data_IF_601002305935
#
_entry.id   IF_601002305935
#
_cell.length_a   1.000
_cell.length_b   1.000
_cell.length_c   1.000
_cell.angle_alpha   90.00
_cell.angle_beta   90.00
_cell.angle_gamma   90.00
#
_symmetry.space_group_name_H-M   'P 1'
#
loop_
_entity.id
_entity.type
_entity.pdbx_description
1 polymer ?
#
# COMPACT_ATOMS: atom_id res chain seq x y z
N UNK A 1 -14.25 16.46 -4.75
CA UNK A 1 -15.84 16.01 -4.92
C UNK A 1 -15.74 14.32 -5.53
N UNK A 2 -16.74 13.44 -5.34
CA UNK A 2 -16.52 12.43 -6.22
C UNK A 2 -17.32 12.65 -6.93
N UNK A 3 -17.30 11.99 -8.28
CA UNK A 3 -18.30 11.93 -9.40
C UNK A 3 -18.86 10.52 -9.80
N UNK A 4 -19.60 10.56 -9.17
CA UNK A 4 -21.04 9.09 -9.54
C UNK A 4 -21.09 9.44 -10.92
N UNK A 5 -20.00 8.73 -12.12
CA UNK A 5 -20.46 7.84 -13.17
C UNK A 5 -21.00 6.45 -13.11
N UNK A 6 -22.50 6.84 -12.78
CA UNK A 6 -23.24 5.61 -12.97
C UNK A 6 -23.11 4.76 -13.40
N UNK A 7 -22.30 3.82 -14.23
CA UNK A 7 -22.62 2.70 -15.04
C UNK A 7 -24.06 1.42 -14.72
N UNK A 8 -25.09 1.12 -15.88
CA UNK A 8 -26.03 0.39 -15.96
C UNK A 8 -27.12 0.27 -14.89
N UNK A 9 -26.74 0.05 -13.32
CA UNK A 9 -27.77 -0.02 -12.19
C UNK A 9 -28.80 0.66 -12.19
N UNK A 10 -28.66 1.74 -12.50
CA UNK A 10 -29.67 3.20 -12.23
C UNK A 10 -30.06 3.64 -13.35
N UNK A 11 -30.16 3.00 -14.72
CA UNK A 11 -30.73 3.90 -15.55
C UNK A 11 -31.92 4.01 -15.66
N UNK A 12 -32.43 5.54 -15.49
CA UNK A 12 -33.85 5.80 -15.57
C UNK A 12 -34.41 6.81 -14.29
N UNK A 13 -33.15 6.44 -13.50
CA UNK A 13 -33.16 7.60 -12.10
C UNK A 13 -33.03 9.43 -12.29
N UNK A 14 -33.73 9.74 -11.43
CA UNK A 14 -32.88 11.33 -11.57
C UNK A 14 -31.87 11.08 -10.61
N UNK A 15 -30.85 12.32 -10.23
CA UNK A 15 -29.69 12.77 -9.68
C UNK A 15 -29.66 12.39 -8.43
N UNK A 16 -30.60 12.75 -7.81
CA UNK A 16 -31.37 12.62 -6.10
C UNK A 16 -31.77 11.18 -5.75
N UNK A 17 -32.23 9.92 -6.55
CA UNK A 17 -32.77 9.42 -6.82
C UNK A 17 -31.81 7.91 -6.50
N UNK A 18 -30.98 7.87 -7.52
CA UNK A 18 -29.51 7.66 -7.74
C UNK A 18 -28.87 7.61 -6.53
N UNK A 19 -28.73 8.73 -5.94
CA UNK A 19 -27.66 9.38 -5.11
C UNK A 19 -28.14 8.56 -3.70
N UNK A 20 -29.64 8.69 -3.86
CA UNK A 20 -29.72 7.97 -2.19
C UNK A 20 -29.77 6.55 -2.39
N UNK A 21 -30.05 5.57 -3.19
CA UNK A 21 -29.89 4.55 -3.99
C UNK A 21 -28.51 3.89 -3.78
N UNK A 22 -27.28 4.51 -3.94
CA UNK A 22 -26.48 4.57 -3.80
C UNK A 22 -25.72 4.21 -2.19
N UNK A 23 -26.27 5.39 -1.66
CA UNK A 23 -26.08 5.31 0.04
C UNK A 23 -26.29 4.76 0.82
N UNK A 24 -28.06 3.92 0.44
CA UNK A 24 -28.62 2.54 1.11
C UNK A 24 -27.64 1.84 0.61
N UNK A 25 -27.36 1.19 -0.63
CA UNK A 25 -26.20 0.33 -1.04
C UNK A 25 -24.75 0.40 0.09
N UNK A 26 -24.28 1.65 0.30
CA UNK A 26 -22.72 1.57 1.17
C UNK A 26 -23.59 1.06 2.55
N UNK A 27 -24.66 2.02 2.98
CA UNK A 27 -24.76 1.68 4.43
C UNK A 27 -25.35 0.04 4.48
N UNK A 28 -25.92 -0.27 3.52
CA UNK A 28 -26.21 -2.07 3.66
C UNK A 28 -24.77 -2.76 3.53
N UNK A 29 -23.89 -2.21 3.28
CA UNK A 29 -22.70 -3.48 3.24
C UNK A 29 -21.76 -3.00 4.27
N UNK A 30 -21.68 -2.11 5.08
CA UNK A 30 -21.41 -1.90 6.25
C UNK A 30 -22.13 -2.62 7.62
N UNK A 31 -23.01 -3.07 7.15
CA UNK A 31 -24.06 -3.62 8.41
C UNK A 31 -24.26 -5.11 8.50
N UNK A 32 -23.29 -5.83 7.21
CA UNK A 32 -23.52 -7.09 6.70
C UNK A 32 -22.00 -7.69 7.02
N UNK A 33 -22.07 -8.84 7.67
CA UNK A 33 -21.16 -9.73 7.98
C UNK A 33 -19.99 -9.94 6.55
N UNK A 34 -18.96 -9.82 6.95
CA UNK A 34 -18.07 -9.69 5.66
C UNK A 34 -17.23 -11.12 5.88
N UNK A 35 -16.03 -10.99 5.21
CA UNK A 35 -15.28 -12.47 5.40
C UNK A 35 -13.50 -11.44 4.54
N UNK A 36 -13.18 -10.39 4.69
CA UNK A 36 -12.09 -10.06 4.68
C UNK A 36 -11.54 -9.62 3.55
N UNK A 37 -10.97 -8.61 3.63
CA UNK A 37 -10.25 -7.88 2.62
C UNK A 37 -11.30 -7.04 1.34
N UNK A 38 -10.45 -7.09 0.26
CA UNK A 38 -11.59 -5.77 -0.72
C UNK A 38 -13.10 -7.08 -1.24
N UNK A 39 -14.24 -6.72 -0.18
CA UNK A 39 -15.21 -6.96 -0.05
C UNK A 39 -16.10 -6.73 -1.37
N UNK A 40 -16.61 -5.41 -1.64
CA UNK A 40 -17.60 -4.84 -2.12
C UNK A 40 -16.62 -3.53 -2.88
N UNK A 41 -16.53 -3.33 -4.63
CA UNK A 41 -16.09 -2.38 -4.98
C UNK A 41 -16.87 -1.16 -5.98
N UNK A 42 -17.07 0.05 -5.47
CA UNK A 42 -17.64 0.75 -6.02
C UNK A 42 -17.46 1.36 -7.47
N UNK A 43 -18.35 1.17 -8.56
CA UNK A 43 -17.78 0.98 -9.84
C UNK A 43 -17.81 2.72 -10.16
N UNK A 44 -16.97 3.61 -9.60
CA UNK A 44 -17.01 4.64 -9.94
C UNK A 44 -16.00 5.27 -10.45
N UNK A 45 -16.06 6.63 -11.19
CA UNK A 45 -14.39 7.44 -11.54
C UNK A 45 -13.91 8.12 -10.54
N UNK A 46 -12.75 7.27 -9.99
CA UNK A 46 -12.09 8.54 -9.33
C UNK A 46 -11.38 9.10 -9.58
N UNK A 47 -11.56 10.71 -9.28
CA UNK A 47 -10.10 11.64 -9.92
C UNK A 47 -9.60 11.33 -8.79
N UNK A 48 -8.26 10.75 -8.89
CA UNK A 48 -7.29 11.30 -7.20
C UNK A 48 -6.39 12.04 -7.08
N UNK A 49 -6.37 12.93 -8.31
CA UNK A 49 -5.25 14.21 -8.05
C UNK A 49 -5.37 14.90 -6.55
N UNK A 50 -6.28 15.49 -6.36
CA UNK A 50 -6.33 15.76 -5.08
C UNK A 50 -6.13 15.10 -3.70
N UNK A 51 -5.62 13.61 -3.82
CA UNK A 51 -4.84 13.00 -2.75
C UNK A 51 -4.02 12.28 -3.40
N UNK A 52 -3.11 12.80 -4.24
CA UNK A 52 -1.94 12.69 -4.55
C UNK A 52 -0.77 12.74 -3.28
N UNK A 53 -1.18 14.33 -3.10
CA UNK A 53 0.22 14.44 -1.86
C UNK A 53 0.14 13.64 -0.35
N UNK A 54 -1.18 12.88 -0.09
CA UNK A 54 -1.26 11.96 0.98
C UNK A 54 -0.75 10.63 0.28
N UNK A 55 0.28 10.15 -0.40
CA UNK A 55 0.95 8.74 -1.06
C UNK A 55 2.17 8.58 -0.65
N UNK A 56 2.52 10.07 -0.09
CA UNK A 56 4.29 9.97 0.11
C UNK A 56 4.45 9.14 1.35
N UNK A 57 3.65 9.17 1.98
CA UNK A 57 4.35 8.35 3.16
C UNK A 57 4.36 6.67 3.21
N UNK A 58 3.49 6.39 1.51
CA UNK A 58 3.45 4.75 1.71
C UNK A 58 4.95 4.74 0.49
N UNK A 59 5.07 5.78 -1.17
CA UNK A 59 6.17 5.88 -1.48
C UNK A 59 7.77 6.23 -0.20
N UNK A 60 7.92 6.82 0.24
CA UNK A 60 8.70 6.79 1.37
C UNK A 60 9.44 5.77 1.93
N UNK A 61 8.10 4.97 2.97
CA UNK A 61 8.58 3.56 3.58
C UNK A 61 8.39 2.83 2.16
N UNK A 62 8.09 2.43 1.03
CA UNK A 62 8.83 1.37 -0.19
C UNK A 62 10.10 1.77 -0.09
N UNK A 63 10.55 2.85 -0.96
CA UNK A 63 11.70 3.14 -0.73
C UNK A 63 12.71 2.92 0.05
N UNK A 64 11.83 3.31 1.02
CA UNK A 64 13.34 2.33 2.76
C UNK A 64 13.08 1.18 2.57
N UNK A 65 12.18 0.60 2.68
CA UNK A 65 12.21 -1.42 2.34
C UNK A 65 12.97 -1.83 1.15
N UNK A 66 13.11 -1.07 -0.07
CA UNK A 66 14.08 -1.46 -1.01
C UNK A 66 15.59 -1.12 -1.03
N UNK A 67 15.72 -0.01 -0.02
CA UNK A 67 17.26 -0.30 0.21
C UNK A 67 17.43 -0.75 1.07
N UNK A 68 16.80 -1.06 2.44
CA UNK A 68 16.89 -2.39 3.07
C UNK A 68 17.35 -4.05 2.25
N UNK A 69 16.43 -4.42 1.71
CA UNK A 69 16.13 -5.20 0.41
C UNK A 69 17.76 -4.92 -0.02
N UNK A 70 18.05 -4.45 -0.87
CA UNK A 70 19.21 -4.12 -1.87
C UNK A 70 20.65 -4.38 -1.10
N UNK A 71 20.31 -3.87 0.02
CA UNK A 71 21.39 -3.72 1.27
C UNK A 71 21.79 -5.51 2.39
N UNK A 72 20.53 -6.05 2.18
CA UNK A 72 20.88 -6.98 2.77
C UNK A 72 20.62 -8.41 1.62
N UNK A 73 20.44 -7.98 0.72
CA UNK A 73 20.80 -9.56 -0.41
C UNK A 73 19.35 -10.18 -0.55
N UNK A 74 18.45 -9.32 -1.00
CA UNK A 74 17.08 -9.48 -0.80
C UNK A 74 16.29 -10.12 -0.03
N UNK A 75 16.80 -9.25 1.45
CA UNK A 75 15.80 -9.58 2.67
C UNK A 75 15.91 -8.67 3.22
N UNK A 76 14.39 -8.61 3.84
CA UNK A 76 14.08 -7.40 5.20
C UNK A 76 14.61 -8.57 6.74
N UNK A 77 15.22 -9.24 6.70
CA UNK A 77 15.36 -10.00 7.71
C UNK A 77 16.38 -9.14 8.85
N UNK A 78 16.96 -8.03 8.46
CA UNK A 78 17.91 -7.10 9.19
C UNK A 78 16.72 -5.95 9.99
N UNK A 79 15.45 -6.30 9.59
CA UNK A 79 14.43 -6.01 10.33
C UNK A 79 13.93 -6.25 11.91
N UNK A 80 13.04 -5.91 12.43
CA UNK A 80 11.94 -6.85 13.40
C UNK A 80 10.51 -6.14 13.70
N UNK A 81 9.58 -7.07 13.53
CA UNK A 81 8.17 -6.83 13.85
C UNK A 81 7.93 -5.54 13.86
N UNK A 82 8.58 -5.02 15.02
CA UNK A 82 8.23 -3.60 15.71
C UNK A 82 8.71 -2.75 14.59
N UNK A 83 9.51 -2.57 13.97
CA UNK A 83 10.44 -1.79 13.35
C UNK A 83 8.95 -1.35 11.72
N UNK A 84 8.70 -3.07 11.35
CA UNK A 84 7.40 -2.51 10.48
C UNK A 84 6.32 -1.84 11.53
N UNK A 85 6.19 -2.43 12.25
CA UNK A 85 4.90 -1.54 12.83
C UNK A 85 4.91 -0.01 13.51
N UNK A 86 6.26 0.02 13.39
CA UNK A 86 6.84 1.57 13.45
C UNK A 86 6.32 2.52 12.51
N UNK A 87 6.81 1.54 10.99
CA UNK A 87 6.77 2.11 10.25
C UNK A 87 4.78 2.82 9.36
N UNK A 88 4.41 1.54 9.58
CA UNK A 88 3.19 1.71 9.43
C UNK A 88 2.11 2.79 10.32
N UNK A 89 2.29 2.92 11.51
CA UNK A 89 1.90 3.75 12.37
C UNK A 89 2.79 4.69 12.53
N UNK A 90 3.63 5.21 11.73
CA UNK A 90 4.13 6.66 11.20
C UNK A 90 3.43 7.06 10.33
N UNK A 91 3.20 6.15 8.77
CA UNK A 91 2.50 6.51 8.21
C UNK A 91 1.44 7.00 8.21
N UNK A 92 0.11 6.32 9.24
CA UNK A 92 -0.92 6.97 9.53
C UNK A 92 -0.90 8.21 10.28
N UNK A 93 0.13 8.58 11.53
CA UNK A 93 0.18 9.65 12.35
C UNK A 93 1.05 10.55 11.10
N UNK A 94 1.33 10.28 10.22
CA UNK A 94 2.39 11.57 9.18
C UNK A 94 1.35 12.45 9.08
N UNK A 95 -0.34 11.99 8.67
CA UNK A 95 -1.21 12.88 7.66
C UNK A 95 -2.67 12.60 8.31
N UNK A 96 -3.52 13.49 9.24
CA UNK A 96 -4.30 13.16 9.77
C UNK A 96 -5.31 12.72 8.89
N UNK A 97 -5.28 12.72 7.72
CA UNK A 97 -6.59 12.23 6.76
C UNK A 97 -6.09 10.77 6.68
N UNK A 98 -4.84 10.15 6.38
CA UNK A 98 -4.23 9.07 6.17
C UNK A 98 -5.29 7.77 7.22
N UNK A 99 -6.39 7.17 6.81
CA UNK A 99 -6.99 6.37 7.87
C UNK A 99 -6.15 5.21 8.07
N UNK A 100 -5.54 4.39 7.37
CA UNK A 100 -4.57 3.16 7.83
C UNK A 100 -3.50 2.93 6.61
N UNK A 101 -2.48 2.19 7.19
CA UNK A 101 -1.92 1.89 5.95
C UNK A 101 -1.29 0.36 6.50
N UNK A 102 -0.91 -0.10 5.37
CA UNK A 102 -0.28 -1.74 5.68
C UNK A 102 1.17 -2.00 4.77
N UNK A 103 1.94 -2.47 5.23
CA UNK A 103 2.78 -3.27 4.40
C UNK A 103 2.79 -4.52 4.11
N UNK A 104 2.73 -4.84 2.63
CA UNK A 104 2.32 -6.16 2.65
C UNK A 104 3.79 -6.80 1.99
N UNK A 105 4.23 -8.03 2.48
CA UNK A 105 5.70 -8.36 2.24
C UNK A 105 5.55 -9.68 0.67
N UNK A 106 6.20 -9.72 0.11
CA UNK A 106 6.63 -10.65 -0.83
C UNK A 106 6.38 -12.08 0.33
N UNK A 107 6.25 -13.31 -0.34
CA UNK A 107 6.83 -14.73 0.53
C UNK A 107 8.39 -14.55 -0.17
N UNK A 108 8.84 -14.84 0.73
CA UNK A 108 10.07 -15.53 1.15
C UNK A 108 11.19 -13.95 1.33
N UNK A 109 10.64 -12.95 1.67
CA UNK A 109 11.71 -11.85 1.79
C UNK A 109 11.64 -11.34 3.37
N UNK A 110 10.71 -11.75 4.17
CA UNK A 110 11.06 -12.00 5.70
C UNK A 110 10.56 -13.46 6.16
N UNK A 111 11.49 -14.17 6.25
CA UNK A 111 11.55 -15.09 6.40
C UNK A 111 10.91 -15.84 7.94
N UNK A 112 10.44 -14.72 8.77
CA UNK A 112 10.04 -14.89 10.01
C UNK A 112 8.66 -15.85 9.81
N UNK A 113 7.82 -15.61 8.56
CA UNK A 113 6.48 -15.75 8.36
C UNK A 113 6.64 -15.95 6.88
N UNK A 114 5.33 -16.74 6.53
CA UNK A 114 5.22 -17.40 5.56
C UNK A 114 4.23 -16.22 4.64
N UNK A 115 3.85 -15.50 5.79
CA UNK A 115 2.92 -14.40 5.16
C UNK A 115 2.65 -13.29 6.43
N UNK A 116 3.33 -11.91 6.03
CA UNK A 116 3.18 -11.11 6.54
C UNK A 116 2.94 -9.52 6.19
N UNK A 117 1.74 -8.83 6.98
CA UNK A 117 1.16 -7.65 6.48
C UNK A 117 0.71 -7.09 7.42
N UNK A 118 1.84 -6.28 8.03
CA UNK A 118 1.43 -5.24 9.43
C UNK A 118 0.74 -4.25 8.85
N UNK A 119 0.12 -4.03 9.84
CA UNK A 119 -1.35 -2.72 9.21
C UNK A 119 -1.72 -2.42 10.50
N UNK A 120 -2.00 -0.82 10.32
CA UNK A 120 -2.20 0.20 11.35
C UNK A 120 -3.16 1.26 10.87
N UNK A 121 -4.31 1.53 11.90
CA UNK A 121 -5.74 2.31 11.46
C UNK A 121 -6.31 2.85 12.59
N UNK A 122 -6.73 3.74 12.27
CA UNK A 122 -7.65 4.55 13.18
C UNK A 122 -8.91 4.17 13.64
N UNK A 123 -9.30 4.15 14.84
CA UNK A 123 -10.15 3.77 15.75
C UNK A 123 -10.41 4.41 16.90
N UNK A 124 -11.82 5.60 17.23
CA UNK A 124 -12.22 5.94 18.20
C UNK A 124 -10.73 6.72 19.16
N UNK A 125 -10.07 7.67 18.56
CA UNK A 125 -9.21 8.31 19.10
C UNK A 125 -7.81 7.48 19.24
N UNK A 126 -7.51 6.46 18.58
CA UNK A 126 -6.43 5.69 18.79
C UNK A 126 -5.85 5.21 17.58
N UNK A 127 -4.60 4.48 17.35
CA UNK A 127 -3.90 3.91 16.25
C UNK A 127 -3.38 2.92 16.80
N UNK A 128 -4.38 1.38 16.02
CA UNK A 128 -4.54 0.47 16.24
C UNK A 128 -3.32 -0.28 15.30
N UNK A 129 -2.91 -1.29 15.46
CA UNK A 129 -2.12 -1.97 14.61
C UNK A 129 -2.20 -3.52 15.13
N UNK A 130 -2.35 -4.48 13.79
CA UNK A 130 -2.34 -6.43 13.60
C UNK A 130 -1.34 -6.51 12.57
N UNK A 131 -1.58 -7.89 12.56
CA UNK A 131 -1.08 -8.45 11.10
C UNK A 131 -2.22 -9.08 10.36
N UNK A 132 -2.75 -8.20 9.39
CA UNK A 132 -3.83 -8.35 8.13
C UNK A 132 -3.73 -9.93 7.64
N UNK A 133 -2.56 -10.23 7.42
CA UNK A 133 -2.00 -12.09 7.05
C UNK A 133 -2.87 -12.64 8.01
N UNK A 134 -3.43 -12.55 9.03
CA UNK A 134 -3.68 -13.51 9.84
C UNK A 134 -5.50 -13.19 9.59
N UNK A 135 -5.76 -12.18 9.25
CA UNK A 135 -7.43 -12.07 8.96
C UNK A 135 -8.06 -12.29 7.73
N UNK A 136 -6.70 -12.55 6.48
CA UNK A 136 -7.59 -13.04 4.83
C UNK A 136 -6.40 -13.27 4.24
N UNK A 137 -5.95 -13.95 3.51
CA UNK A 137 -4.97 -14.15 2.50
C UNK A 137 -4.83 -12.86 0.85
N UNK A 138 -3.92 -12.07 1.60
CA UNK A 138 -4.28 -10.72 1.19
C UNK A 138 -3.29 -10.84 -0.52
N UNK A 139 -2.67 -12.39 -0.75
CA UNK A 139 -1.99 -12.85 -1.85
C UNK A 139 -2.49 -13.31 -2.94
N UNK A 140 -4.24 -13.59 -2.70
CA UNK A 140 -5.20 -14.19 -3.76
C UNK A 140 -5.10 -12.50 -4.50
N UNK A 141 -5.35 -13.25 -6.12
CA UNK A 141 -5.47 -12.28 -7.21
C UNK A 141 -6.83 -11.40 -7.31
N UNK A 142 -7.80 -11.49 -5.69
CA UNK A 142 -8.75 -10.94 -5.70
C UNK A 142 -7.97 -9.55 -5.19
N UNK A 143 -6.98 -9.62 -4.47
CA UNK A 143 -6.87 -8.35 -3.34
C UNK A 143 -6.07 -7.30 -4.18
N UNK A 144 -6.67 -6.06 -5.22
CA UNK A 144 -6.38 -5.58 -6.18
C UNK A 144 -5.37 -4.75 -5.66
N UNK A 145 -5.24 -4.25 -4.68
CA UNK A 145 -4.50 -3.08 -3.51
C UNK A 145 -2.84 -3.97 -3.66
N UNK A 146 -2.90 -5.77 -3.72
CA UNK A 146 -1.45 -6.55 -4.05
C UNK A 146 -1.55 -6.88 -4.87
N UNK A 147 -1.68 -7.28 -5.85
CA UNK A 147 -1.98 -8.30 -7.21
C UNK A 147 -1.44 -7.30 -8.19
N UNK A 148 -2.14 -6.16 -8.06
CA UNK A 148 -2.58 -5.55 -9.21
C UNK A 148 -0.73 -5.25 -9.56
N UNK A 149 -0.14 -4.85 -8.31
CA UNK A 149 1.24 -4.34 -8.73
C UNK A 149 2.01 -5.37 -9.01
N UNK A 150 1.66 -6.31 -8.26
CA UNK A 150 2.59 -7.60 -8.14
C UNK A 150 2.67 -8.04 -9.71
N UNK A 151 1.68 -7.90 -10.65
CA UNK A 151 2.06 -8.93 -11.73
C UNK A 151 1.96 -7.57 -13.19
N UNK A 152 2.88 -6.39 -12.87
CA UNK A 152 2.87 -5.07 -13.26
C UNK A 152 4.53 -5.84 -14.19
N UNK A 153 5.00 -5.29 -15.06
CA UNK A 153 5.89 -5.02 -15.58
C UNK A 153 7.13 -4.12 -15.03
N UNK A 154 7.86 -4.05 -14.76
CA UNK A 154 8.93 -3.04 -13.99
C UNK A 154 10.00 -3.18 -14.60
N UNK A 155 10.54 -3.55 -15.73
CA UNK A 155 11.52 -3.70 -15.94
C UNK A 155 12.35 -2.15 -16.57
N UNK A 156 11.65 -0.91 -16.54
CA UNK A 156 11.61 0.31 -16.68
C UNK A 156 11.58 1.23 -15.67
N UNK A 157 11.52 0.32 -13.92
CA UNK A 157 11.71 1.96 -12.97
C UNK A 157 13.12 2.80 -13.19
N UNK A 158 12.52 3.55 -12.51
CA UNK A 158 14.11 4.43 -12.60
C UNK A 158 15.03 3.96 -11.55
N UNK A 159 15.99 4.11 -12.13
CA UNK A 159 17.28 3.46 -10.92
C UNK A 159 18.04 4.82 -10.51
N UNK A 160 18.06 4.94 -9.04
CA UNK A 160 18.28 6.65 -8.31
C UNK A 160 19.83 6.08 -8.24
N UNK A 161 20.85 6.57 -8.55
CA UNK A 161 21.85 6.69 -7.71
C UNK A 161 22.38 7.75 -6.72
N UNK A 162 22.70 7.13 -5.63
CA UNK A 162 22.77 7.64 -4.19
C UNK A 162 24.24 7.48 -3.80
N UNK A 163 25.12 9.03 -3.44
CA UNK A 163 26.29 9.29 -3.26
C UNK A 163 26.38 8.99 -1.69
N UNK A 164 26.97 8.29 -1.24
CA UNK A 164 27.21 8.36 0.45
C UNK A 164 28.59 7.56 0.88
N UNK A 165 28.69 8.58 2.14
CA UNK A 165 29.70 8.40 2.38
C UNK A 165 29.54 7.89 4.30
N UNK A 166 30.06 6.91 4.80
CA UNK A 166 30.43 6.14 6.04
C UNK A 166 31.54 6.78 6.86
N UNK A 167 31.11 6.37 8.11
CA UNK A 167 32.83 6.23 9.12
C UNK A 167 32.93 5.23 9.66
N UNK A 168 34.40 4.94 10.12
CA UNK A 168 34.59 4.38 10.95
C UNK A 168 35.10 4.99 12.33
N UNK A 169 34.90 5.06 13.26
CA UNK A 169 35.21 5.80 14.45
C UNK A 169 35.37 7.31 14.27
N UNK A 170 36.04 7.98 14.32
CA UNK A 170 36.13 9.29 13.92
C UNK A 170 36.83 9.63 12.59
N UNK A 171 36.93 8.42 11.87
CA UNK A 171 37.41 8.43 10.33
C UNK A 171 36.58 8.19 9.19
N UNK A 172 36.87 9.39 8.35
CA UNK A 172 35.46 9.44 7.17
C UNK A 172 36.02 8.61 6.31
N UNK A 173 35.07 7.44 6.15
CA UNK A 173 35.18 6.42 4.69
C UNK A 173 35.37 7.08 3.35
N UNK A 174 35.85 6.30 2.14
CA UNK A 174 35.92 7.09 1.02
C UNK A 174 33.98 6.62 0.61
N UNK A 175 33.80 7.69 -0.82
CA UNK A 175 32.33 7.88 -0.84
C UNK A 175 32.64 6.74 -2.00
N UNK A 176 31.15 6.02 -2.01
CA UNK A 176 30.36 4.88 -2.84
C UNK A 176 29.41 5.40 -3.31
N UNK A 177 28.94 5.20 -4.71
CA UNK A 177 27.91 4.95 -5.03
C UNK A 177 26.91 4.11 -5.01
N UNK A 178 25.53 4.04 -4.49
CA UNK A 178 24.56 3.33 -4.82
C UNK A 178 23.70 3.18 -5.61
N UNK A 179 23.03 2.14 -6.35
CA UNK A 179 22.28 2.39 -7.37
C UNK A 179 20.92 1.60 -6.67
N UNK A 180 19.81 2.46 -6.88
CA UNK A 180 18.79 1.27 -6.18
C UNK A 180 17.31 1.77 -6.97
N UNK A 181 16.74 0.79 -7.27
CA UNK A 181 15.52 1.11 -8.42
C UNK A 181 14.49 1.99 -7.40
N UNK A 182 13.71 3.00 -7.55
CA UNK A 182 13.09 3.87 -6.80
C UNK A 182 11.55 4.20 -7.29
N UNK A 183 10.63 4.04 -6.45
CA UNK A 183 9.27 3.91 -6.56
C UNK A 183 8.55 5.70 -6.63
N UNK A 184 8.13 5.90 -7.65
CA UNK A 184 7.43 7.30 -7.55
C UNK A 184 5.87 7.06 -7.82
N UNK A 185 5.23 8.38 -7.62
CA UNK A 185 3.94 8.43 -7.74
C UNK A 185 3.05 7.52 -8.86
N UNK A 186 4.13 7.78 -10.02
CA UNK A 186 3.22 6.64 -11.21
C UNK A 186 3.30 5.12 -11.56
N UNK A 187 4.42 4.71 -10.57
CA UNK A 187 4.66 3.18 -10.45
C UNK A 187 3.53 2.77 -9.30
N UNK A 188 3.29 3.67 -8.14
CA UNK A 188 1.96 3.26 -7.13
C UNK A 188 0.79 2.96 -8.16
N UNK A 189 -0.37 2.40 -7.21
CA UNK A 189 -1.49 2.27 -8.09
C UNK A 189 -2.84 2.73 -6.87
N UNK A 190 -3.05 3.43 -7.51
CA UNK A 190 -4.82 3.40 -6.88
C UNK A 190 -5.95 2.69 -7.47
N UNK A 191 -6.17 2.18 -5.74
CA UNK A 191 -7.77 1.14 -5.74
C UNK A 191 -8.81 2.05 -6.30
N UNK A 192 -9.87 1.41 -7.01
CA UNK A 192 -11.44 2.12 -6.72
C UNK A 192 -11.57 2.12 -5.16
N UNK A 193 -12.98 2.61 -4.87
CA UNK A 193 -13.65 2.83 -3.35
C UNK A 193 -13.69 1.57 -3.27
N UNK A 194 -13.35 0.63 -2.44
CA UNK A 194 -13.49 -0.66 -1.78
C UNK A 194 -14.47 -0.85 -0.16
N UNK A 195 -14.83 -1.94 0.03
CA UNK A 195 -15.05 -1.84 1.96
C UNK A 195 -14.04 -3.13 2.39
N UNK A 196 -13.27 -2.31 3.19
CA UNK A 196 -12.18 -2.49 3.93
C UNK A 196 -12.24 -3.84 5.09
N UNK A 197 -13.12 -4.73 4.47
CA UNK A 197 -13.30 -6.28 5.33
C UNK A 197 -12.32 -6.37 6.36
N UNK A 198 -11.98 -6.53 7.69
CA UNK A 198 -11.12 -7.44 8.60
C UNK A 198 -10.07 -6.44 8.81
N UNK A 199 -9.77 -5.46 8.01
CA UNK A 199 -8.74 -4.25 8.02
C UNK A 199 -9.42 -3.31 9.02
N UNK A 200 -9.91 -2.63 8.63
CA UNK A 200 -10.57 -0.95 9.19
C UNK A 200 -12.27 -1.19 9.61
N UNK A 201 -12.65 -2.21 8.71
CA UNK A 201 -14.40 -2.22 8.17
C UNK A 201 -14.79 -0.75 8.17
N UNK A 202 -14.48 -0.36 7.01
CA UNK A 202 -14.37 1.47 6.81
C UNK A 202 -14.63 1.15 5.08
N UNK A 203 -15.49 2.09 4.25
CA UNK A 203 -15.59 2.24 3.08
C UNK A 203 -13.83 3.35 2.44
N UNK A 204 -12.89 2.58 1.90
CA UNK A 204 -11.85 3.30 1.47
C UNK A 204 -11.11 3.61 0.13
N UNK A 205 -10.49 4.01 -0.19
CA UNK A 205 -9.09 3.90 -1.22
C UNK A 205 -8.32 4.12 -1.12
N UNK A 206 -7.29 2.49 -1.53
CA UNK A 206 -5.87 2.35 -1.31
C UNK A 206 -4.93 2.86 -2.11
N UNK A 207 -4.10 3.65 -2.01
CA UNK A 207 -3.15 3.67 -2.79
C UNK A 207 -1.37 2.60 -2.38
N UNK A 208 -1.38 1.93 -3.06
CA UNK A 208 -0.37 0.86 -3.28
C UNK A 208 1.18 1.43 -3.75
N UNK A 209 1.95 1.22 -3.18
CA UNK A 209 3.52 2.02 -3.89
C UNK A 209 4.27 0.21 -3.70
N UNK A 210 4.68 0.25 -5.08
CA UNK A 210 5.44 -1.29 -5.11
C UNK A 210 7.09 -1.05 -4.40
N UNK A 211 7.66 -2.27 -3.67
CA UNK A 211 8.60 -2.49 -3.14
C UNK A 211 9.74 -3.70 -4.21
N UNK A 212 10.82 -2.94 -4.12
CA UNK A 212 11.63 -3.51 -5.44
C UNK A 212 12.70 -4.17 -4.49
N UNK A 213 13.82 -5.02 -5.79
CA UNK A 213 14.82 -5.63 -6.09
C UNK A 213 15.55 -5.56 -7.04
N UNK A 214 16.93 -5.65 -7.23
CA UNK A 214 17.08 -5.86 -8.81
C UNK A 214 17.50 -7.56 -8.75
N UNK A 215 17.04 -8.13 -9.98
CA UNK A 215 17.59 -9.56 -10.44
C UNK A 215 18.64 -9.87 -10.90
N UNK A 216 19.51 -10.87 -11.33
CA UNK A 216 20.83 -11.04 -11.35
C UNK A 216 21.54 -10.24 -12.78
N UNK A 217 20.44 -9.59 -13.58
CA UNK A 217 20.87 -8.71 -14.81
C UNK A 217 20.61 -7.21 -14.47
N UNK A 218 20.13 -6.66 -13.05
CA UNK A 218 20.00 -5.55 -12.75
C UNK A 218 18.61 -4.92 -13.13
N UNK A 219 17.99 -5.68 -13.34
CA UNK A 219 16.28 -5.20 -13.67
C UNK A 219 15.64 -5.32 -12.53
N UNK A 220 15.04 -3.99 -11.93
CA UNK A 220 13.92 -3.95 -11.30
C UNK A 220 13.18 -4.66 -11.24
N UNK A 221 12.28 -5.08 -9.91
CA UNK A 221 12.08 -6.84 -9.69
C UNK A 221 11.09 -6.11 -8.23
N UNK A 222 9.75 -6.45 -8.81
CA UNK A 222 8.45 -6.17 -7.21
C UNK A 222 9.25 -7.48 -6.24
N UNK A 223 8.70 -6.81 -4.46
CA UNK A 223 8.85 -7.51 -3.50
C UNK A 223 8.09 -7.30 -2.49
#
# INVERSE_FOLDING_TARGET
MLFWQTYDNYAGHTGKEAAKLALEYVSRIEQNPCTGGTEETLILTFNHTAWDKYTQPAILTSNFLTSVIMKNTGSLDSLTDEMFFSLVRNNVNSIKTVFGSCIAIEPGIYSKYSSFAPYSYRQSGFVLAHDIALSYMYQDNKTEWYYNLKIRNWENVTQTVFKTKYRKGKISLLEHEIVVPTATLEDGLWTKPYFDCGGGDIWMVTYSSPIFSLDIAGRPKFQ
#
